data_IF_968191095395
#
_entry.id   IF_968191095395
#
_cell.length_a   1.000
_cell.length_b   1.000
_cell.length_c   1.000
_cell.angle_alpha   90.00
_cell.angle_beta   90.00
_cell.angle_gamma   90.00
#
_symmetry.space_group_name_H-M   'P 1'
#
loop_
_entity.id
_entity.type
_entity.pdbx_description
1 polymer ?
#
# COMPACT_ATOMS: atom_id res chain seq x y z
N UNK A 1 29.11 -9.33 15.32
CA UNK A 1 28.69 -8.34 15.59
C UNK A 1 27.42 -7.81 14.20
N UNK A 2 27.84 -8.16 13.17
CA UNK A 2 27.01 -7.58 11.59
C UNK A 2 25.86 -8.34 11.94
N UNK A 3 26.09 -9.94 12.07
CA UNK A 3 24.27 -10.22 12.49
C UNK A 3 23.59 -9.30 13.82
N UNK A 4 24.17 -8.71 14.95
CA UNK A 4 23.76 -7.81 16.30
C UNK A 4 22.92 -6.54 15.66
N UNK A 5 24.04 -6.45 14.39
CA UNK A 5 23.21 -5.03 13.74
C UNK A 5 22.04 -4.91 12.70
N UNK A 6 22.21 -6.02 12.23
CA UNK A 6 21.31 -6.81 11.21
C UNK A 6 19.90 -6.80 11.96
N UNK A 7 20.29 -7.40 13.26
CA UNK A 7 18.59 -7.95 14.06
C UNK A 7 17.92 -6.38 15.10
N UNK A 8 19.24 -5.42 15.43
CA UNK A 8 18.84 -4.04 15.42
C UNK A 8 18.18 -3.22 14.62
N UNK A 9 18.41 -2.96 13.36
CA UNK A 9 18.36 -2.37 12.64
C UNK A 9 16.74 -3.25 11.68
N UNK A 10 16.75 -4.28 11.67
CA UNK A 10 14.92 -5.08 11.54
C UNK A 10 14.41 -4.53 13.01
N UNK A 11 14.53 -4.85 13.59
CA UNK A 11 13.70 -4.56 15.28
C UNK A 11 13.50 -2.64 15.07
N UNK A 12 14.34 -1.79 15.10
CA UNK A 12 13.78 -0.83 14.60
C UNK A 12 12.62 -0.45 13.73
N UNK A 13 12.86 -1.53 12.51
CA UNK A 13 11.72 -0.73 11.33
C UNK A 13 10.89 -1.40 11.34
N UNK A 14 10.89 -2.54 12.53
CA UNK A 14 9.44 -3.17 13.10
C UNK A 14 8.79 -2.56 13.89
N UNK A 15 9.93 -1.67 14.57
CA UNK A 15 8.90 -0.57 16.05
C UNK A 15 8.74 0.20 15.23
N UNK A 16 9.29 1.20 13.95
CA UNK A 16 8.73 2.49 13.38
C UNK A 16 7.77 1.84 12.39
N UNK A 17 7.26 1.23 11.88
CA UNK A 17 5.86 0.53 11.38
C UNK A 17 4.69 0.34 12.03
N UNK A 18 5.20 -0.66 13.52
CA UNK A 18 4.25 -0.26 14.13
C UNK A 18 3.27 0.64 14.88
N UNK A 19 4.13 1.71 14.98
CA UNK A 19 4.03 3.18 15.55
C UNK A 19 3.64 3.81 14.59
N UNK A 20 3.98 3.82 12.90
CA UNK A 20 3.38 4.27 12.17
C UNK A 20 2.25 4.21 11.79
N UNK A 21 1.84 2.52 11.60
CA UNK A 21 -0.04 1.69 11.69
C UNK A 21 -0.70 2.31 12.61
N UNK A 22 -0.56 3.23 13.88
CA UNK A 22 -0.66 3.37 14.96
C UNK A 22 -1.56 4.51 14.43
N UNK A 23 -0.57 5.68 14.60
CA UNK A 23 -0.53 6.82 14.04
C UNK A 23 -1.66 7.28 12.89
N UNK A 24 -1.27 6.49 12.09
CA UNK A 24 -2.20 6.20 10.79
C UNK A 24 -3.52 6.00 11.09
N UNK A 25 -3.72 5.17 11.79
CA UNK A 25 -5.43 5.36 12.22
C UNK A 25 -5.88 5.93 13.01
N UNK A 26 -5.24 6.71 13.74
CA UNK A 26 -5.66 7.80 14.48
C UNK A 26 -5.91 9.08 13.27
N UNK A 27 -4.89 9.85 12.19
CA UNK A 27 -4.94 10.56 11.11
C UNK A 27 -5.96 10.08 10.62
N UNK A 28 -6.17 8.98 10.32
CA UNK A 28 -7.57 8.45 9.26
C UNK A 28 -8.48 8.86 9.87
N UNK A 29 -8.64 8.72 10.91
CA UNK A 29 -9.93 8.80 11.84
C UNK A 29 -10.25 10.32 12.04
N UNK A 30 -9.11 11.48 12.07
CA UNK A 30 -9.06 12.53 11.90
C UNK A 30 -9.51 13.35 10.51
N UNK A 31 -8.60 12.69 10.01
CA UNK A 31 -8.64 13.40 8.34
C UNK A 31 -9.10 12.73 7.59
N UNK A 32 -9.94 11.77 7.73
CA UNK A 32 -10.86 11.12 6.52
C UNK A 32 -9.88 10.28 5.78
N UNK A 33 -8.76 9.49 6.24
CA UNK A 33 -7.59 9.12 5.53
C UNK A 33 -7.65 8.05 5.74
N UNK A 34 -7.81 7.21 4.42
CA UNK A 34 -8.54 5.57 4.81
C UNK A 34 -7.26 5.11 5.30
N UNK A 35 -7.72 4.26 6.44
CA UNK A 35 -6.97 3.00 7.05
C UNK A 35 -7.35 1.59 6.61
N UNK A 36 -6.43 1.34 5.91
CA UNK A 36 -6.26 -0.04 5.38
C UNK A 36 -5.50 -0.79 5.98
N UNK A 37 -5.83 -1.66 7.17
CA UNK A 37 -5.17 -2.19 8.23
C UNK A 37 -4.55 -3.28 7.58
N UNK A 38 -4.92 -4.15 6.57
CA UNK A 38 -4.64 -5.18 5.62
C UNK A 38 -3.23 -4.93 5.11
N UNK A 39 -3.24 -3.67 4.45
CA UNK A 39 -2.01 -3.38 3.77
C UNK A 39 -0.90 -2.68 4.36
N UNK A 40 -1.57 -2.23 5.09
CA UNK A 40 -0.18 -1.48 6.24
C UNK A 40 0.07 -2.55 7.51
N UNK A 41 -0.49 -3.29 7.52
CA UNK A 41 -0.36 -4.67 8.52
C UNK A 41 0.97 -5.41 7.57
N UNK A 42 2.15 -4.34 7.70
CA UNK A 42 3.42 -4.88 7.76
C UNK A 42 3.99 -4.52 8.60
N UNK A 43 3.81 -5.47 10.32
CA UNK A 43 4.37 -5.64 11.28
C UNK A 43 5.97 -6.21 11.53
N UNK A 44 6.65 -5.54 10.27
CA UNK A 44 7.71 -5.34 9.81
C UNK A 44 8.79 -6.67 9.58
N UNK A 45 8.41 -7.73 10.16
CA UNK A 45 8.77 -9.07 9.74
C UNK A 45 7.69 -10.15 9.85
N UNK A 46 7.56 -10.40 8.57
CA UNK A 46 8.15 -11.59 8.39
C UNK A 46 7.22 -12.83 8.49
N UNK A 47 6.02 -12.97 9.42
CA UNK A 47 5.59 -13.91 9.19
C UNK A 47 4.74 -14.01 7.94
N UNK A 48 5.67 -14.23 6.96
CA UNK A 48 4.84 -14.38 5.56
C UNK A 48 4.45 -15.32 5.60
N UNK A 49 3.25 -15.17 5.84
CA UNK A 49 1.99 -16.21 5.96
C UNK A 49 1.60 -16.36 4.25
N UNK A 50 2.50 -16.85 3.44
CA UNK A 50 2.40 -17.33 1.82
C UNK A 50 0.83 -18.30 1.82
N UNK A 51 0.01 -18.28 3.36
CA UNK A 51 -0.56 -19.78 3.12
C UNK A 51 -1.72 -19.09 2.42
N UNK A 52 -2.21 -18.01 1.85
CA UNK A 52 -3.25 -17.76 1.04
C UNK A 52 -3.25 -18.50 -0.33
N UNK A 53 -3.64 -19.27 -0.95
CA UNK A 53 -4.17 -20.17 -1.99
C UNK A 53 -4.65 -18.98 -2.73
N UNK A 54 -3.15 -19.09 -4.10
CA UNK A 54 -3.21 -18.30 -5.38
C UNK A 54 -4.11 -18.86 -6.05
N UNK A 55 -5.09 -18.59 -6.22
CA UNK A 55 -6.01 -18.91 -7.55
C UNK A 55 -5.70 -18.92 -9.15
N UNK A 56 -5.51 -19.80 -9.70
CA UNK A 56 -4.74 -19.51 -10.91
C UNK A 56 -5.44 -18.21 -12.15
N UNK A 57 -6.62 -18.62 -11.81
CA UNK A 57 -7.68 -17.15 -12.54
C UNK A 57 -8.55 -16.63 -11.55
N UNK A 58 -8.23 -15.25 -11.17
CA UNK A 58 -9.22 -14.36 -10.78
C UNK A 58 -10.23 -13.15 -11.78
N UNK A 59 -10.72 -12.98 -11.44
CA UNK A 59 -11.61 -11.85 -11.88
C UNK A 59 -11.80 -10.99 -11.68
N UNK A 60 -11.35 -9.46 -12.04
CA UNK A 60 -11.29 -8.28 -11.53
C UNK A 60 -12.73 -7.78 -11.37
N UNK A 61 -13.64 -7.71 -12.24
CA UNK A 61 -14.81 -7.24 -12.49
C UNK A 61 -15.37 -7.99 -11.63
N UNK A 62 -15.51 -9.34 -11.21
CA UNK A 62 -16.09 -10.08 -10.40
C UNK A 62 -16.13 -9.54 -8.66
N UNK A 63 -14.86 -9.25 -8.63
CA UNK A 63 -14.49 -8.65 -6.95
C UNK A 63 -14.93 -7.42 -7.10
N UNK A 64 -14.63 -6.48 -7.85
CA UNK A 64 -14.89 -4.81 -7.83
C UNK A 64 -16.74 -5.04 -7.53
N UNK A 65 -17.11 -6.20 -8.26
CA UNK A 65 -18.94 -5.51 -8.16
C UNK A 65 -19.21 -6.16 -6.55
N UNK A 66 -18.70 -7.18 -6.12
CA UNK A 66 -19.24 -7.60 -5.13
C UNK A 66 -19.10 -6.41 -3.68
N UNK A 67 -18.05 -5.87 -3.90
CA UNK A 67 -17.77 -4.74 -2.78
C UNK A 67 -18.32 -3.45 -3.19
N UNK A 68 -18.44 -2.98 -2.32
CA UNK A 68 -19.62 -1.61 -1.67
C UNK A 68 -18.25 -0.34 -2.35
N UNK A 69 -18.77 0.20 -3.01
CA UNK A 69 -17.86 0.99 -3.86
C UNK A 69 -18.27 2.68 -3.05
N UNK A 70 -18.93 2.59 -2.02
CA UNK A 70 -19.12 4.00 -1.10
C UNK A 70 -17.86 3.68 0.18
N UNK A 71 -17.29 2.81 0.39
CA UNK A 71 -16.20 2.38 1.40
C UNK A 71 -15.20 1.95 0.97
N UNK A 72 -14.01 2.52 1.61
CA UNK A 72 -12.48 1.67 1.00
C UNK A 72 -12.62 0.66 1.32
N UNK A 73 -12.10 -0.38 1.00
CA UNK A 73 -11.96 -1.77 0.97
C UNK A 73 -10.22 -2.40 0.12
N UNK A 74 -9.75 -3.37 0.58
CA UNK A 74 -8.67 -3.92 -0.84
C UNK A 74 -9.47 -5.77 -0.56
N UNK A 75 -8.75 -6.28 -1.46
CA UNK A 75 -8.90 -7.81 -1.57
C UNK A 75 -7.47 -8.40 -2.67
N UNK A 76 -6.47 -9.36 -2.21
CA UNK A 76 -5.24 -9.63 -2.09
C UNK A 76 -5.69 -11.00 -3.10
N UNK A 77 -5.30 -10.89 -4.29
CA UNK A 77 -4.91 -11.42 -5.21
C UNK A 77 -4.09 -12.59 -5.43
N UNK A 78 -2.58 -12.09 -5.34
CA UNK A 78 -1.67 -13.19 -4.90
C UNK A 78 -0.55 -12.81 -4.18
N UNK A 79 -0.16 -13.77 -3.10
CA UNK A 79 0.46 -13.77 -2.71
C UNK A 79 1.99 -14.72 -2.58
N UNK A 80 2.99 -14.28 -3.02
CA UNK A 80 3.80 -15.07 -2.77
C UNK A 80 5.03 -14.84 -1.87
N UNK A 81 6.39 -15.49 -2.12
CA UNK A 81 7.56 -15.35 -1.25
C UNK A 81 8.27 -13.78 -2.34
N UNK A 82 7.79 -14.17 -3.70
CA UNK A 82 8.62 -13.21 -4.61
C UNK A 82 7.73 -11.86 -5.13
N UNK A 83 6.34 -12.02 -5.17
CA UNK A 83 5.47 -10.98 -5.27
C UNK A 83 4.18 -11.23 -4.74
N UNK A 84 3.74 -10.02 -4.62
CA UNK A 84 2.29 -9.90 -4.09
C UNK A 84 1.14 -8.73 -5.24
N UNK A 85 -0.07 -8.86 -5.39
CA UNK A 85 -0.75 -8.02 -6.35
C UNK A 85 -2.53 -7.92 -5.22
N UNK A 86 -2.21 -6.67 -5.43
CA UNK A 86 -3.57 -6.55 -4.34
C UNK A 86 -4.47 -4.93 -4.89
N UNK A 87 -5.74 -5.84 -5.10
CA UNK A 87 -6.47 -4.64 -5.49
C UNK A 87 -6.86 -3.45 -4.56
N UNK A 88 -6.88 -2.39 -4.70
CA UNK A 88 -7.11 -1.51 -3.45
C UNK A 88 -8.61 -0.32 -3.80
N UNK A 89 -9.30 -0.24 -3.36
CA UNK A 89 -9.94 0.50 -3.52
C UNK A 89 -10.67 1.98 -2.28
N UNK A 90 -10.45 2.86 -2.77
CA UNK A 90 -10.68 4.40 -1.95
C UNK A 90 -11.36 5.37 -2.39
N UNK A 91 -12.13 5.75 -1.11
CA UNK A 91 -12.92 7.08 -1.24
C UNK A 91 -12.14 8.28 -1.74
N UNK A 92 -12.63 9.30 -1.77
CA UNK A 92 -11.69 10.77 -2.45
C UNK A 92 -11.83 11.05 -1.01
N UNK A 93 -10.26 11.85 -1.02
CA UNK A 93 -9.81 11.93 -0.05
C UNK A 93 -8.86 11.15 0.88
N UNK A 94 -8.96 9.76 0.42
CA UNK A 94 -8.29 8.94 1.13
C UNK A 94 -7.26 8.06 0.59
N UNK A 95 -6.19 7.61 1.52
CA UNK A 95 -5.02 7.43 0.67
C UNK A 95 -3.96 6.61 1.87
N UNK A 96 -2.95 6.70 1.04
CA UNK A 96 -1.37 6.53 2.36
C UNK A 96 -0.93 7.39 2.56
N UNK A 97 -0.54 7.35 3.88
CA UNK A 97 1.06 8.31 4.25
C UNK A 97 1.98 8.13 3.58
N UNK A 98 2.59 9.58 3.50
CA UNK A 98 4.11 9.68 2.88
C UNK A 98 4.84 8.54 3.46
N UNK A 99 5.48 7.97 2.65
CA UNK A 99 6.52 6.63 2.96
C UNK A 99 7.30 5.95 1.85
N UNK A 100 8.49 5.42 2.05
CA UNK A 100 9.27 4.53 1.27
C UNK A 100 9.57 3.18 1.65
N UNK A 101 10.30 2.41 0.69
CA UNK A 101 10.82 1.09 1.04
C UNK A 101 11.84 1.04 0.42
N UNK A 102 12.62 0.75 1.21
CA UNK A 102 14.03 0.44 0.97
C UNK A 102 14.81 -0.52 0.04
N UNK A 103 13.99 -1.65 0.09
CA UNK A 103 14.50 -2.59 -0.75
C UNK A 103 13.97 -3.07 -2.30
N UNK A 104 13.01 -2.49 -2.46
CA UNK A 104 12.00 -3.18 -2.90
C UNK A 104 11.09 -1.78 -3.86
N UNK A 105 11.33 -1.92 -5.33
CA UNK A 105 10.41 -1.41 -6.10
C UNK A 105 8.58 -1.73 -6.34
N UNK A 106 8.03 -0.50 -6.15
CA UNK A 106 6.92 -1.43 -5.98
C UNK A 106 6.19 -0.76 -7.71
N UNK A 107 5.22 -0.76 -8.32
CA UNK A 107 4.51 -0.60 -9.26
C UNK A 107 2.80 -0.56 -9.38
N UNK A 108 1.65 0.43 -9.58
CA UNK A 108 0.60 0.15 -9.71
C UNK A 108 0.08 0.16 -11.16
N UNK A 109 -1.25 -0.49 -11.68
CA UNK A 109 -1.74 -0.56 -12.50
C UNK A 109 -3.55 0.57 -12.05
N UNK A 110 -3.84 1.47 -12.91
CA UNK A 110 -5.39 2.33 -12.16
C UNK A 110 -6.35 1.88 -13.03
N UNK A 111 -7.04 1.20 -12.67
CA UNK A 111 -8.25 0.94 -13.21
C UNK A 111 -9.29 1.65 -13.14
N UNK A 112 -9.53 2.09 -12.44
CA UNK A 112 -10.76 2.92 -11.89
C UNK A 112 -10.45 4.53 -11.37
N UNK A 113 -10.96 5.71 -11.49
CA UNK A 113 -11.10 7.00 -10.86
C UNK A 113 -9.75 7.64 -10.89
N UNK A 114 -9.50 8.64 -10.14
CA UNK A 114 -8.20 9.31 -10.46
C UNK A 114 -7.34 9.87 -9.36
N UNK A 115 -6.16 10.03 -9.22
CA UNK A 115 -5.39 9.63 -8.09
C UNK A 115 -4.68 10.90 -7.62
N UNK A 116 -4.23 11.47 -6.83
CA UNK A 116 -3.11 12.54 -6.44
C UNK A 116 -1.82 11.69 -5.95
N UNK A 117 -0.56 11.44 -6.60
CA UNK A 117 0.81 10.30 -6.15
C UNK A 117 1.61 12.04 -6.17
N UNK A 118 1.82 11.85 -4.94
CA UNK A 118 3.15 12.91 -4.57
C UNK A 118 4.67 11.57 -4.79
N UNK A 119 5.21 12.39 -5.70
CA UNK A 119 6.79 11.31 -5.52
C UNK A 119 7.70 12.48 -6.02
N UNK A 120 8.83 12.26 -4.42
CA UNK A 120 9.79 13.21 -3.86
C UNK A 120 9.55 14.40 -3.75
N UNK A 121 8.21 14.83 -3.07
CA UNK A 121 7.84 16.64 -3.65
C UNK A 121 7.26 17.15 -5.02
N UNK A 122 7.05 15.73 -5.99
CA UNK A 122 6.18 16.32 -7.41
C UNK A 122 5.13 15.98 -7.22
N UNK A 123 4.12 16.53 -7.78
CA UNK A 123 2.97 15.98 -7.51
C UNK A 123 2.19 15.26 -9.02
N UNK A 124 1.53 14.46 -9.25
CA UNK A 124 1.04 13.76 -10.97
C UNK A 124 -0.09 13.63 -10.49
N UNK A 125 -1.54 14.12 -11.23
CA UNK A 125 -2.60 13.49 -11.31
C UNK A 125 -2.42 11.75 -12.26
N UNK A 126 -2.91 10.91 -11.69
CA UNK A 126 -2.52 9.92 -12.16
C UNK A 126 -4.60 9.10 -12.92
N UNK A 127 -4.50 9.00 -14.00
CA UNK A 127 -5.47 8.54 -14.22
C UNK A 127 -5.87 7.18 -14.37
N UNK A 128 -7.33 6.56 -14.94
CA UNK A 128 -7.25 5.24 -15.36
C UNK A 128 -6.57 5.19 -16.41
N UNK A 129 -6.21 4.07 -16.15
CA UNK A 129 -5.15 2.93 -17.91
C UNK A 129 -3.69 3.53 -17.24
N UNK A 130 -3.51 4.19 -15.99
CA UNK A 130 -1.91 4.88 -16.24
C UNK A 130 -1.34 3.72 -15.22
N UNK A 131 -0.19 3.35 -15.63
CA UNK A 131 1.26 2.55 -14.64
C UNK A 131 2.15 3.64 -13.75
N UNK A 132 2.09 3.27 -12.64
CA UNK A 132 2.73 4.55 -11.60
C UNK A 132 4.13 3.42 -11.41
N UNK A 133 5.07 3.81 -11.38
CA UNK A 133 6.62 3.16 -11.22
C UNK A 133 6.97 3.69 -10.02
N UNK A 134 7.56 3.02 -9.21
CA UNK A 134 8.41 3.80 -7.72
C UNK A 134 9.61 3.20 -7.38
N UNK A 135 11.18 3.65 -7.89
CA UNK A 135 12.01 2.60 -6.92
C UNK A 135 12.12 3.15 -5.64
N UNK A 136 12.85 1.90 -4.94
CA UNK A 136 13.21 2.26 -3.85
C UNK A 136 13.92 2.97 -3.44
N UNK A 137 13.73 3.40 -2.18
CA UNK A 137 14.14 4.75 -1.46
C UNK A 137 13.53 5.90 -2.19
N UNK A 138 12.51 5.81 -3.16
CA UNK A 138 11.58 7.20 -3.48
C UNK A 138 10.35 7.45 -2.48
N UNK A 139 10.07 8.25 -2.03
CA UNK A 139 9.44 8.73 -1.12
C UNK A 139 8.14 9.04 -1.32
N UNK A 140 6.99 8.84 -1.44
CA UNK A 140 5.59 8.61 -1.90
C UNK A 140 4.60 8.67 -1.03
N UNK A 141 3.77 9.36 -1.33
CA UNK A 141 2.22 9.62 -1.09
C UNK A 141 1.28 9.33 -2.15
N UNK A 142 0.29 8.32 -1.74
CA UNK A 142 -0.93 8.43 -2.53
C UNK A 142 -2.25 8.97 -1.99
N UNK A 143 -3.09 9.71 -2.91
CA UNK A 143 -4.53 10.23 -2.64
C UNK A 143 -5.74 9.77 -3.45
N UNK A 144 -6.44 9.21 -3.36
CA UNK A 144 -7.73 9.34 -4.01
C UNK A 144 -8.14 10.59 -4.48
N UNK A 145 -8.49 10.99 -5.90
CA UNK A 145 -8.90 12.13 -6.42
C UNK A 145 -10.18 12.09 -6.76
N UNK A 146 -10.93 13.11 -7.31
CA UNK A 146 -12.38 13.64 -8.30
C UNK A 146 -13.50 13.25 -7.40
N UNK A 147 -14.87 12.66 -7.84
CA UNK A 147 -15.78 13.00 -7.13
C UNK A 147 -16.18 11.07 -6.90
N UNK A 148 -15.26 10.22 -7.23
CA UNK A 148 -16.00 8.79 -6.75
C UNK A 148 -14.54 7.81 -6.46
N UNK A 149 -15.33 6.78 -5.70
CA UNK A 149 -13.67 5.48 -5.59
C UNK A 149 -12.93 5.33 -6.33
N UNK A 150 -11.77 5.40 -6.59
CA UNK A 150 -10.84 5.32 -7.54
C UNK A 150 -10.02 3.46 -6.82
N UNK A 151 -9.95 2.44 -8.05
CA UNK A 151 -9.29 1.53 -7.60
C UNK A 151 -7.88 1.53 -8.69
N UNK A 152 -7.04 0.77 -7.72
CA UNK A 152 -5.79 0.42 -8.38
C UNK A 152 -4.99 -0.72 -7.95
N UNK A 153 -4.35 -1.55 -8.53
CA UNK A 153 -3.83 -2.73 -8.50
C UNK A 153 -2.23 -2.38 -8.38
N UNK A 154 -1.94 -2.76 -7.26
CA UNK A 154 -1.08 -2.65 -6.23
C UNK A 154 -0.27 -3.80 -6.70
N UNK A 155 1.48 -3.87 -6.91
CA UNK A 155 2.32 -5.05 -6.91
C UNK A 155 3.34 -4.69 -6.88
N UNK A 156 3.58 -5.38 -5.51
CA UNK A 156 4.98 -5.51 -4.62
C UNK A 156 5.22 -6.76 -4.26
N UNK A 157 6.23 -6.77 -3.00
CA UNK A 157 6.26 -7.79 -1.71
C UNK A 157 5.52 -7.92 -0.78
N UNK A 158 5.00 -8.87 -0.10
CA UNK A 158 4.25 -8.56 0.98
C UNK A 158 4.85 -8.37 1.91
N UNK A 159 6.37 -8.64 2.14
CA UNK A 159 7.10 -8.67 3.53
C UNK A 159 8.01 -6.85 3.55
N UNK A 160 7.93 -5.83 2.22
CA UNK A 160 8.77 -4.61 2.36
C UNK A 160 7.77 -4.15 3.34
N UNK A 161 9.14 -3.60 4.30
CA UNK A 161 8.63 -2.83 5.47
C UNK A 161 7.78 -1.19 4.55
N UNK A 162 7.03 -0.07 5.36
CA UNK A 162 6.76 1.09 4.85
C UNK A 162 7.57 1.56 5.99
N UNK A 163 8.41 2.70 5.67
CA UNK A 163 8.92 3.60 6.66
C UNK A 163 8.59 4.68 6.05
N UNK A 164 7.94 5.18 7.34
CA UNK A 164 7.02 6.44 6.86
C UNK A 164 8.27 7.95 7.54
N UNK A 165 7.87 9.13 7.05
CA UNK A 165 8.18 9.99 7.35
C UNK A 165 7.75 10.24 9.06
N UNK A 166 8.87 10.65 10.22
CA UNK A 166 8.71 11.51 11.02
C UNK A 166 8.40 12.96 10.54
N UNK A 167 7.44 13.37 10.30
CA UNK A 167 6.93 15.12 10.47
C UNK A 167 7.55 15.33 11.83
#
# INVERSE_FOLDING_TARGET
EEDFQLAELVSKSIQNDSDSVKESKKLSKERSEAFVPDILRKDGVVNNEFNQENLSVSNIEDIISKNDNNISWSHRLINTENNSATLISQIPGEGNRRHYHPNWNEWWYILKGQWLWEIEGEEFIINKGDVVFIEKNKKHKITAAGNESAIRLAVSRADVPHIYDIE
#
